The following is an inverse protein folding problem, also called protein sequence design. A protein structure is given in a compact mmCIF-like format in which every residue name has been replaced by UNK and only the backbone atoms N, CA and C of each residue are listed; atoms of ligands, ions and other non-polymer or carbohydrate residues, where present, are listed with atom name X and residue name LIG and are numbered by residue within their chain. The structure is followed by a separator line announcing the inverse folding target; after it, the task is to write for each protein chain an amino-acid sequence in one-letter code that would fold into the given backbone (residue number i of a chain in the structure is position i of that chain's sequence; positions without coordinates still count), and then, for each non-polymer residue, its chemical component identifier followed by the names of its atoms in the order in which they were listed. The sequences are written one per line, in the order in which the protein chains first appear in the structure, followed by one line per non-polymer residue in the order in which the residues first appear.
data_IF_834824713595
#
_entry.id   IF_834824713595
#
_cell.length_a   1.000
_cell.length_b   1.000
_cell.length_c   1.000
_cell.angle_alpha   90.00
_cell.angle_beta   90.00
_cell.angle_gamma   90.00
#
_symmetry.space_group_name_H-M   'P 1'
#
loop_
_entity.id
_entity.type
_entity.pdbx_description
1 polymer ?
#
# COMPACT_ATOMS: atom_id res chain seq x y z
N UNK A 1 -20.55 43.70 -84.46
CA UNK A 1 -19.39 44.99 -84.46
C UNK A 1 -19.72 44.82 -82.55
N UNK A 2 -18.47 44.37 -81.81
CA UNK A 2 -17.60 44.42 -81.42
C UNK A 2 -17.21 45.06 -79.87
N UNK A 3 -16.59 43.90 -79.47
CA UNK A 3 -15.40 43.68 -78.50
C UNK A 3 -15.31 45.25 -77.62
N UNK A 4 -14.97 44.85 -76.35
CA UNK A 4 -14.05 44.62 -75.53
C UNK A 4 -14.35 44.18 -73.77
N UNK A 5 -13.95 43.55 -73.23
CA UNK A 5 -12.50 42.70 -72.71
C UNK A 5 -12.71 43.61 -71.57
N UNK A 6 -12.90 43.51 -70.02
CA UNK A 6 -12.88 43.64 -68.95
C UNK A 6 -13.05 42.99 -67.52
N UNK A 7 -12.23 41.75 -67.51
CA UNK A 7 -12.26 40.99 -66.35
C UNK A 7 -12.16 41.79 -65.02
N UNK A 8 -13.34 41.63 -64.49
CA UNK A 8 -13.40 42.31 -62.67
C UNK A 8 -13.56 41.06 -62.26
N UNK A 9 -12.38 40.36 -61.52
CA UNK A 9 -12.06 39.40 -60.64
C UNK A 9 -13.21 40.06 -59.44
N UNK A 10 -14.29 39.49 -58.88
CA UNK A 10 -14.63 39.45 -57.69
C UNK A 10 -14.08 38.29 -56.58
N UNK A 11 -13.34 38.80 -56.10
CA UNK A 11 -12.93 38.17 -54.87
C UNK A 11 -13.89 37.98 -53.66
N UNK A 12 -14.43 36.72 -53.99
CA UNK A 12 -15.62 36.42 -52.43
C UNK A 12 -14.24 35.84 -51.47
N UNK A 13 -14.07 36.58 -50.60
CA UNK A 13 -13.38 36.34 -49.51
C UNK A 13 -14.43 35.50 -48.69
N UNK A 14 -14.18 34.11 -48.73
CA UNK A 14 -14.68 32.65 -48.24
C UNK A 14 -13.93 33.04 -46.91
N UNK A 15 -14.44 33.33 -45.57
CA UNK A 15 -13.84 33.04 -44.50
C UNK A 15 -13.57 31.66 -44.30
N UNK A 16 -12.35 31.01 -44.32
CA UNK A 16 -12.60 29.40 -43.94
C UNK A 16 -11.97 29.63 -42.59
N UNK A 17 -13.20 29.37 -41.57
CA UNK A 17 -12.94 29.42 -39.85
C UNK A 17 -12.75 27.95 -40.18
N UNK A 18 -11.37 27.71 -40.20
CA UNK A 18 -10.54 26.82 -39.71
C UNK A 18 -10.74 26.87 -38.64
N UNK A 19 -11.77 25.94 -37.93
CA UNK A 19 -11.21 25.39 -36.63
C UNK A 19 -10.00 24.95 -36.00
N UNK A 20 -8.93 25.97 -36.24
CA UNK A 20 -7.84 25.00 -35.47
C UNK A 20 -8.15 24.39 -34.20
N UNK A 21 -8.38 22.99 -34.11
CA UNK A 21 -8.11 21.67 -33.27
C UNK A 21 -6.95 22.31 -32.88
N UNK A 22 -6.31 22.72 -31.93
CA UNK A 22 -4.91 22.35 -31.07
C UNK A 22 -5.22 21.27 -30.95
N UNK A 23 -5.17 20.43 -31.12
CA UNK A 23 -4.41 19.16 -31.01
C UNK A 23 -3.24 19.37 -30.51
N UNK A 24 -3.55 19.22 -28.53
CA UNK A 24 -2.62 19.31 -27.37
C UNK A 24 -2.19 18.00 -27.65
N UNK A 25 -0.79 17.73 -28.38
CA UNK A 25 -0.19 16.88 -28.16
C UNK A 25 0.01 16.65 -26.83
N UNK A 26 -0.64 15.55 -26.14
CA UNK A 26 -0.42 14.42 -24.81
C UNK A 26 0.31 14.09 -25.28
N UNK A 27 1.68 14.34 -25.34
CA UNK A 27 2.43 12.73 -25.06
C UNK A 27 2.37 12.69 -24.11
N UNK A 28 1.86 11.18 -23.80
CA UNK A 28 1.81 10.30 -22.71
C UNK A 28 3.30 9.24 -22.96
N UNK A 29 3.73 9.69 -21.99
CA UNK A 29 5.18 9.03 -21.68
C UNK A 29 5.50 7.40 -21.93
N UNK A 30 3.94 6.76 -22.47
CA UNK A 30 3.68 5.33 -22.21
C UNK A 30 4.38 5.10 -24.12
N UNK A 31 4.17 6.16 -24.90
CA UNK A 31 4.66 5.60 -25.95
C UNK A 31 5.98 4.58 -26.43
N UNK A 32 6.79 4.71 -25.48
CA UNK A 32 7.95 3.97 -25.72
C UNK A 32 8.01 2.51 -24.98
N UNK A 33 7.27 2.31 -24.20
CA UNK A 33 7.65 1.28 -23.67
C UNK A 33 7.10 -0.15 -24.17
N UNK A 34 5.85 0.02 -24.77
CA UNK A 34 5.60 -1.25 -25.58
C UNK A 34 6.10 -1.24 -27.07
N UNK A 35 7.50 -2.62 -26.96
CA UNK A 35 7.60 -2.76 -27.95
C UNK A 35 6.54 -3.84 -28.73
N UNK A 36 5.49 -3.47 -29.57
CA UNK A 36 4.85 -3.98 -30.49
C UNK A 36 5.26 -5.40 -31.15
N UNK A 37 5.08 -6.03 -30.66
CA UNK A 37 5.57 -7.75 -31.04
C UNK A 37 5.69 -8.66 -29.97
N UNK A 38 5.10 -8.54 -28.95
CA UNK A 38 5.21 -10.15 -27.96
C UNK A 38 4.05 -10.29 -27.48
N UNK A 39 2.85 -11.08 -27.95
CA UNK A 39 2.50 -12.28 -27.79
C UNK A 39 3.13 -12.95 -27.22
N UNK A 40 3.33 -14.12 -25.74
CA UNK A 40 4.09 -14.89 -25.98
C UNK A 40 3.46 -16.43 -27.06
N UNK A 41 3.60 -17.13 -27.54
CA UNK A 41 3.94 -17.37 -28.56
C UNK A 41 4.75 -18.86 -27.54
N UNK A 42 3.97 -19.07 -26.82
CA UNK A 42 3.24 -20.02 -25.91
C UNK A 42 3.00 -20.21 -24.32
N UNK A 43 1.57 -19.75 -24.46
CA UNK A 43 0.68 -20.08 -23.51
C UNK A 43 0.44 -21.10 -23.06
N UNK A 44 1.01 -21.96 -22.25
CA UNK A 44 1.25 -23.94 -21.84
C UNK A 44 -0.21 -23.52 -21.32
N UNK A 45 -0.90 -24.99 -21.12
CA UNK A 45 -2.15 -25.33 -20.57
C UNK A 45 -1.85 -25.20 -19.27
N UNK A 46 -0.59 -25.47 -18.45
CA UNK A 46 -0.37 -25.41 -17.68
C UNK A 46 0.03 -23.78 -16.60
N UNK A 47 -0.30 -23.04 -17.42
CA UNK A 47 -0.57 -21.18 -16.66
C UNK A 47 -1.30 -20.55 -15.88
N UNK A 48 -1.50 -20.24 -14.77
CA UNK A 48 -2.67 -20.13 -14.14
C UNK A 48 -2.34 -18.66 -13.96
N UNK A 49 -3.15 -18.01 -13.29
CA UNK A 49 -3.25 -16.19 -13.09
C UNK A 49 -4.02 -16.14 -11.66
N UNK A 50 -4.26 -15.29 -11.08
CA UNK A 50 -4.60 -14.65 -10.10
C UNK A 50 -4.65 -12.76 -9.78
N UNK A 51 -5.89 -12.72 -9.05
CA UNK A 51 -5.78 -10.61 -9.32
C UNK A 51 -6.08 -10.43 -8.33
N UNK A 52 -5.22 -10.16 -7.09
CA UNK A 52 -5.68 -9.45 -5.77
C UNK A 52 -5.57 -7.95 -6.07
N UNK A 53 -6.51 -7.58 -5.19
CA UNK A 53 -6.46 -5.89 -4.87
C UNK A 53 -6.42 -6.15 -3.23
N UNK A 54 -5.36 -5.31 -2.85
CA UNK A 54 -4.94 -4.97 -1.56
C UNK A 54 -5.84 -3.44 -1.57
N UNK A 55 -6.88 -3.42 -0.82
CA UNK A 55 -7.60 -1.97 -0.11
C UNK A 55 -7.17 -1.99 0.67
N UNK A 56 -6.04 -1.04 0.72
CA UNK A 56 -4.83 -0.32 1.88
C UNK A 56 -5.20 0.91 2.53
N UNK A 57 -5.55 1.72 3.39
CA UNK A 57 -5.70 2.66 4.12
C UNK A 57 -4.94 4.23 3.25
N UNK A 58 -4.20 3.51 2.91
CA UNK A 58 -3.42 5.13 1.87
C UNK A 58 -3.45 4.79 0.45
N UNK A 59 -3.93 3.35 0.04
CA UNK A 59 -3.64 3.11 -1.92
C UNK A 59 -4.24 2.35 -1.48
N UNK A 60 -4.97 1.91 -2.61
CA UNK A 60 -5.41 0.28 -3.29
C UNK A 60 -4.74 -0.06 -4.40
N UNK A 61 -4.30 -1.41 -3.91
CA UNK A 61 -2.90 -1.90 -5.18
C UNK A 61 -3.96 -2.97 -5.93
N UNK A 62 -3.37 -3.07 -6.84
CA UNK A 62 -3.72 -4.49 -7.77
C UNK A 62 -2.74 -5.50 -7.66
N UNK A 63 -2.45 -6.56 -8.17
CA UNK A 63 -1.23 -7.53 -7.66
C UNK A 63 -1.74 -8.69 -8.82
N UNK A 64 -1.53 -8.95 -10.12
CA UNK A 64 -1.45 -9.68 -11.09
C UNK A 64 -0.34 -10.21 -10.97
N UNK A 65 -0.93 -11.29 -10.47
CA UNK A 65 0.39 -12.96 -10.82
C UNK A 65 0.01 -13.64 -11.35
N UNK A 66 1.49 -14.33 -12.36
CA UNK A 66 1.54 -15.10 -12.89
C UNK A 66 2.00 -16.58 -12.47
N UNK A 67 1.37 -17.59 -12.76
CA UNK A 67 2.45 -19.00 -12.32
C UNK A 67 2.25 -20.29 -13.08
N UNK A 68 2.89 -20.96 -13.36
CA UNK A 68 3.24 -22.08 -14.35
C UNK A 68 3.63 -23.02 -13.22
N UNK A 69 2.98 -24.72 -13.53
CA UNK A 69 2.65 -25.65 -13.06
C UNK A 69 3.85 -26.48 -14.08
N UNK A 70 4.62 -26.53 -13.91
CA UNK A 70 5.80 -27.59 -14.47
C UNK A 70 5.37 -29.04 -14.89
N UNK A 71 4.93 -29.44 -13.51
CA UNK A 71 4.50 -30.97 -13.16
C UNK A 71 3.28 -31.06 -12.39
N UNK A 72 2.12 -31.95 -13.42
CA UNK A 72 1.08 -31.77 -12.51
C UNK A 72 0.83 -32.48 -10.92
N UNK A 73 0.44 -32.14 -10.11
CA UNK A 73 0.63 -32.57 -8.34
C UNK A 73 1.49 -32.05 -7.71
N UNK A 74 2.35 -31.18 -8.50
CA UNK A 74 3.73 -29.89 -7.82
C UNK A 74 3.32 -28.87 -7.92
N UNK A 75 3.40 -28.26 -6.72
CA UNK A 75 2.97 -27.17 -6.29
C UNK A 75 3.01 -25.66 -7.64
N UNK A 76 2.70 -24.72 -8.00
CA UNK A 76 3.26 -24.06 -8.93
C UNK A 76 4.03 -23.26 -8.68
N UNK A 77 5.30 -22.88 -9.37
CA UNK A 77 6.20 -21.45 -9.06
C UNK A 77 5.39 -20.16 -9.82
N UNK A 78 5.80 -19.74 -8.94
CA UNK A 78 6.04 -17.94 -9.54
C UNK A 78 6.37 -17.48 -10.57
N UNK A 79 5.73 -16.93 -11.56
CA UNK A 79 6.63 -16.76 -12.94
C UNK A 79 7.02 -14.64 -12.55
N UNK A 80 5.67 -14.40 -12.33
CA UNK A 80 5.66 -12.92 -12.21
C UNK A 80 4.80 -12.53 -11.66
N UNK A 81 4.99 -10.63 -11.47
CA UNK A 81 4.27 -9.87 -10.65
C UNK A 81 3.57 -9.26 -11.80
N UNK A 82 2.94 -8.50 -11.95
CA UNK A 82 2.24 -7.17 -12.32
C UNK A 82 1.55 -6.62 -11.30
N UNK A 83 2.09 -5.31 -11.07
CA UNK A 83 1.80 -4.13 -9.39
C UNK A 83 1.44 -3.56 -10.07
N UNK A 84 0.14 -2.73 -9.90
CA UNK A 84 0.21 -1.03 -10.13
C UNK A 84 -0.77 -0.77 -8.98
N UNK A 85 -0.87 0.48 -8.27
CA UNK A 85 -1.42 1.48 -7.33
C UNK A 85 -1.55 2.63 -7.54
N UNK A 86 -3.11 2.85 -6.43
CA UNK A 86 -3.39 4.02 -6.98
C UNK A 86 -3.47 4.70 -5.44
N UNK A 87 -3.67 6.19 -5.49
CA UNK A 87 -3.64 7.01 -3.69
C UNK A 87 -5.25 8.44 -4.65
N UNK A 88 -5.50 8.39 -3.60
CA UNK A 88 -5.81 7.83 -2.13
C UNK A 88 -6.65 6.64 -2.17
N UNK A 89 -6.40 5.87 -1.28
CA UNK A 89 -6.75 4.72 -0.47
C UNK A 89 -9.07 4.70 -0.47
N UNK A 90 -9.01 3.43 -0.74
CA UNK A 90 -10.86 3.49 -0.92
C UNK A 90 -11.15 3.95 0.40
N UNK A 91 -11.19 3.74 1.49
CA UNK A 91 -11.76 4.63 2.23
C UNK A 91 -11.41 6.16 2.85
N UNK A 92 -10.53 6.84 1.62
CA UNK A 92 -10.82 8.24 1.03
C UNK A 92 -12.25 8.80 1.13
N UNK A 93 -12.63 7.69 0.03
CA UNK A 93 -14.63 7.65 -0.84
C UNK A 93 -15.42 7.11 0.14
N UNK A 94 -15.30 7.44 1.72
CA UNK A 94 -16.65 7.17 1.92
C UNK A 94 -17.67 7.55 2.43
N UNK A 95 -17.67 8.54 1.96
CA UNK A 95 -18.83 9.37 1.66
C UNK A 95 -19.08 9.24 0.13
N UNK A 96 -18.55 9.09 -1.52
CA UNK A 96 -18.25 9.02 -2.59
C UNK A 96 -17.75 7.47 -3.10
N UNK A 97 -18.71 6.68 -2.58
CA UNK A 97 -18.58 5.36 -2.96
C UNK A 97 -18.54 4.59 -4.15
N UNK A 98 -18.78 5.44 -5.38
CA UNK A 98 -19.04 5.03 -6.53
C UNK A 98 -17.71 5.54 -7.33
N UNK A 99 -17.16 7.21 -6.52
CA UNK A 99 -15.82 7.01 -7.00
C UNK A 99 -14.69 6.34 -6.87
N UNK A 100 -14.87 5.90 -5.38
CA UNK A 100 -13.86 5.13 -4.29
C UNK A 100 -13.84 3.75 -5.64
N UNK A 101 -15.05 3.05 -5.93
CA UNK A 101 -14.75 2.01 -6.90
C UNK A 101 -14.47 2.44 -8.17
N UNK A 102 -14.40 3.39 -9.17
CA UNK A 102 -13.89 3.96 -9.94
C UNK A 102 -12.62 4.08 -10.22
N UNK A 103 -11.71 4.57 -9.24
CA UNK A 103 -10.45 3.91 -8.86
C UNK A 103 -10.20 2.05 -8.88
N UNK A 104 -10.69 1.56 -8.47
CA UNK A 104 -10.74 0.02 -8.71
C UNK A 104 -10.87 -0.61 -10.08
N UNK A 105 -11.72 0.63 -10.77
CA UNK A 105 -12.11 0.22 -12.36
C UNK A 105 -10.95 0.42 -13.23
N UNK A 106 -10.54 1.52 -12.56
CA UNK A 106 -9.25 1.98 -13.68
C UNK A 106 -7.87 0.62 -13.57
N UNK A 107 -7.64 0.13 -12.26
CA UNK A 107 -6.72 -0.95 -12.00
C UNK A 107 -7.21 -2.39 -12.18
N UNK A 108 -8.70 -2.39 -12.47
CA UNK A 108 -9.01 -3.68 -13.03
C UNK A 108 -8.36 -3.64 -14.79
N UNK A 109 -8.24 -3.00 -15.36
CA UNK A 109 -8.20 -2.60 -16.72
C UNK A 109 -6.64 -3.00 -17.15
N UNK A 110 -5.53 -2.61 -16.09
CA UNK A 110 -4.15 -2.72 -15.98
C UNK A 110 -3.96 -4.91 -16.15
N UNK A 111 -5.13 -5.74 -15.53
CA UNK A 111 -5.40 -7.16 -15.12
C UNK A 111 -6.09 -7.64 -16.23
N UNK A 112 -6.70 -6.52 -17.66
CA UNK A 112 -7.58 -6.85 -18.41
C UNK A 112 -6.72 -6.91 -19.98
N UNK A 113 -5.36 -5.56 -19.79
CA UNK A 113 -4.53 -5.75 -20.75
C UNK A 113 -3.35 -6.69 -20.22
N UNK A 114 -2.43 -7.34 -19.53
CA UNK A 114 -2.21 -8.36 -19.07
C UNK A 114 -2.25 -9.28 -19.20
N UNK A 115 -3.64 -9.84 -18.71
CA UNK A 115 -4.03 -11.83 -18.83
C UNK A 115 -4.62 -11.65 -20.69
N UNK A 116 -4.05 -12.53 -21.24
CA UNK A 116 -4.55 -13.24 -22.28
C UNK A 116 -6.33 -13.64 -22.22
N UNK A 117 -7.10 -13.30 -23.29
CA UNK A 117 -8.19 -13.35 -23.50
C UNK A 117 -8.36 -15.09 -22.98
N UNK A 118 -8.22 -15.64 -23.65
CA UNK A 118 -8.32 -17.08 -22.90
C UNK A 118 -8.39 -17.69 -21.30
N UNK A 119 -7.71 -16.70 -20.55
CA UNK A 119 -7.38 -17.03 -19.35
C UNK A 119 -8.50 -16.08 -18.54
N UNK A 120 -9.23 -15.26 -18.82
CA UNK A 120 -10.32 -14.61 -18.26
C UNK A 120 -11.04 -15.35 -17.34
N UNK A 121 -11.75 -15.81 -17.65
CA UNK A 121 -12.90 -16.81 -17.17
C UNK A 121 -12.35 -17.76 -16.19
N UNK A 122 -11.36 -18.00 -16.30
CA UNK A 122 -10.32 -19.08 -14.89
C UNK A 122 -9.12 -18.08 -14.60
N UNK A 123 -9.13 -16.94 -14.57
CA UNK A 123 -8.32 -16.16 -13.54
C UNK A 123 -9.64 -15.40 -12.50
N UNK A 124 -9.56 -15.81 -10.95
CA UNK A 124 -10.27 -15.75 -10.05
C UNK A 124 -9.38 -14.02 -9.71
N UNK A 125 -10.38 -13.05 -9.54
CA UNK A 125 -10.32 -11.70 -9.04
C UNK A 125 -11.09 -11.00 -8.05
N UNK A 126 -10.15 -11.15 -6.85
CA UNK A 126 -10.48 -10.76 -5.18
C UNK A 126 -9.94 -9.32 -4.75
N UNK A 127 -10.40 -8.44 -3.70
CA UNK A 127 -10.11 -7.45 -2.85
C UNK A 127 -10.14 -8.13 -1.98
N UNK A 128 -9.21 -7.38 -0.86
CA UNK A 128 -9.60 -7.62 0.72
C UNK A 128 -9.00 -6.14 0.61
N UNK A 129 -9.88 -5.61 1.41
CA UNK A 129 -9.82 -4.49 2.48
C UNK A 129 -8.53 -4.77 3.47
N UNK A 130 -8.07 -3.78 4.16
CA UNK A 130 -7.46 -4.03 5.41
C UNK A 130 -7.93 -2.76 6.37
N UNK A 131 -7.07 -2.40 7.65
CA UNK A 131 -7.65 -1.70 8.86
C UNK A 131 -8.10 -0.49 8.13
N UNK A 132 -7.61 0.04 7.39
CA UNK A 132 -8.56 1.66 6.38
C UNK A 132 -9.82 1.41 6.46
N UNK A 133 -10.57 0.19 5.82
CA UNK A 133 -12.10 0.19 6.02
C UNK A 133 -12.84 -0.38 7.35
N UNK A 134 -11.72 -0.96 8.40
CA UNK A 134 -12.01 -1.98 9.75
C UNK A 134 -12.21 -0.81 10.39
N UNK A 135 -11.61 0.66 10.28
CA UNK A 135 -12.05 1.48 10.63
C UNK A 135 -13.19 2.79 10.36
N UNK A 136 -14.07 2.19 9.19
CA UNK A 136 -15.15 3.27 8.73
C UNK A 136 -16.45 2.30 9.77
N UNK A 137 -17.87 3.38 9.76
CA UNK A 137 -19.04 2.77 10.37
C UNK A 137 -19.16 1.42 9.61
N UNK A 138 -19.73 0.39 9.55
CA UNK A 138 -20.13 -0.71 8.93
C UNK A 138 -21.22 -0.14 7.61
N UNK A 139 -21.90 0.13 8.13
CA UNK A 139 -22.76 1.03 6.92
C UNK A 139 -22.56 1.44 5.40
N UNK A 140 -20.97 2.42 5.94
CA UNK A 140 -20.38 3.01 5.13
C UNK A 140 -19.01 2.03 4.59
N UNK A 141 -18.60 1.06 5.11
CA UNK A 141 -17.65 -0.07 4.54
C UNK A 141 -18.59 -0.33 3.20
N UNK A 142 -19.65 -1.37 3.60
CA UNK A 142 -20.47 -1.80 3.20
C UNK A 142 -20.88 -1.31 1.78
N UNK A 143 -21.70 -0.29 1.75
CA UNK A 143 -21.73 0.64 0.60
C UNK A 143 -20.28 0.69 -0.37
N UNK A 144 -19.48 1.39 0.25
CA UNK A 144 -17.85 1.00 -0.34
C UNK A 144 -17.89 -0.24 -1.16
N UNK A 145 -17.57 -1.43 -0.31
CA UNK A 145 -17.32 -2.89 -0.77
C UNK A 145 -18.50 -3.36 -1.83
N UNK A 146 -19.90 -2.95 -1.86
CA UNK A 146 -20.61 -3.12 -2.75
C UNK A 146 -20.59 -2.33 -4.28
N UNK A 147 -20.43 -1.33 -4.11
CA UNK A 147 -20.05 -0.92 -5.85
C UNK A 147 -18.77 -1.61 -6.05
N UNK A 148 -17.19 -1.91 -5.50
CA UNK A 148 -16.64 -3.09 -6.05
C UNK A 148 -17.47 -3.54 -6.30
N UNK A 149 -18.01 -4.98 -5.84
CA UNK A 149 -18.67 -6.03 -6.01
C UNK A 149 -19.25 -5.94 -7.61
N UNK A 150 -20.05 -5.06 -7.68
CA UNK A 150 -21.07 -4.27 -8.96
C UNK A 150 -19.69 -4.49 -10.38
N UNK A 151 -18.72 -3.85 -10.07
CA UNK A 151 -17.10 -3.75 -10.67
C UNK A 151 -17.05 -5.32 -11.10
N UNK A 152 -16.87 -5.93 -9.97
CA UNK A 152 -16.18 -7.59 -10.30
C UNK A 152 -16.93 -8.37 -11.16
N UNK A 153 -18.64 -8.08 -10.65
CA UNK A 153 -19.27 -8.73 -11.76
C UNK A 153 -19.75 -8.26 -13.09
N UNK A 154 -19.20 -7.11 -13.37
CA UNK A 154 -19.24 -7.11 -14.65
C UNK A 154 -17.84 -7.21 -15.24
N UNK A 155 -17.14 -7.53 -14.78
CA UNK A 155 -15.96 -8.01 -15.37
C UNK A 155 -15.78 -9.20 -15.76
N UNK A 156 -14.81 -9.96 -16.73
CA UNK A 156 -14.73 -11.08 -17.47
C UNK A 156 -13.93 -11.97 -16.52
N UNK A 157 -13.23 -11.97 -15.55
CA UNK A 157 -12.76 -12.64 -14.38
C UNK A 157 -13.86 -13.70 -14.03
N UNK A 158 -13.32 -14.84 -13.18
CA UNK A 158 -14.02 -15.50 -12.48
C UNK A 158 -13.98 -14.56 -10.89
N UNK A 159 -15.19 -14.69 -10.61
CA UNK A 159 -15.22 -13.87 -9.52
C UNK A 159 -16.11 -14.96 -8.56
N UNK A 160 -15.34 -15.30 -7.32
CA UNK A 160 -15.62 -16.31 -6.74
C UNK A 160 -16.59 -15.72 -5.30
N UNK A 161 -17.24 -16.77 -4.45
CA UNK A 161 -17.57 -15.92 -3.49
C UNK A 161 -16.87 -15.38 -2.38
N UNK A 162 -17.41 -14.82 -1.51
CA UNK A 162 -16.36 -13.64 -0.61
C UNK A 162 -15.24 -12.86 -1.58
N UNK A 163 -15.31 -12.60 -2.54
CA UNK A 163 -14.41 -11.89 -3.89
C UNK A 163 -14.34 -10.35 -2.83
N UNK A 164 -15.04 -9.73 -2.43
CA UNK A 164 -14.86 -8.57 -1.79
C UNK A 164 -15.14 -8.61 -0.38
N UNK A 165 -14.34 -8.36 0.54
CA UNK A 165 -14.83 -8.41 1.85
C UNK A 165 -13.46 -7.57 2.35
N UNK A 166 -13.67 -7.04 4.00
CA UNK A 166 -12.76 -6.84 4.65
C UNK A 166 -11.75 -8.11 5.24
N UNK A 167 -11.11 -7.91 4.97
CA UNK A 167 -9.67 -8.90 5.85
C UNK A 167 -9.58 -8.66 7.32
N UNK A 168 -9.49 -9.58 8.43
CA UNK A 168 -9.24 -9.28 9.66
C UNK A 168 -7.85 -9.61 9.69
N UNK A 169 -7.40 -8.94 10.78
CA UNK A 169 -6.03 -8.46 10.83
C UNK A 169 -5.25 -9.87 11.32
N UNK A 170 -5.69 -10.80 11.86
CA UNK A 170 -5.25 -12.11 11.42
C UNK A 170 -5.00 -12.96 10.62
N UNK A 171 -5.93 -13.01 9.65
CA UNK A 171 -5.41 -13.29 8.03
C UNK A 171 -4.15 -12.61 7.12
N UNK A 172 -4.29 -11.15 7.42
CA UNK A 172 -3.25 -10.45 6.88
C UNK A 172 -1.54 -10.79 7.88
N UNK A 173 -1.62 -10.71 8.88
CA UNK A 173 -0.32 -12.05 9.41
C UNK A 173 -0.30 -13.25 9.13
N UNK A 174 -1.10 -13.82 8.91
CA UNK A 174 -0.78 -15.49 8.38
C UNK A 174 -0.51 -15.53 6.77
N UNK A 175 -0.91 -14.83 6.15
CA UNK A 175 -0.32 -14.30 4.69
C UNK A 175 0.84 -14.21 4.42
N UNK A 176 0.90 -13.20 5.69
CA UNK A 176 2.17 -12.67 5.38
C UNK A 176 3.50 -13.75 5.55
N UNK A 177 3.42 -14.32 6.59
CA UNK A 177 3.99 -15.61 7.51
C UNK A 177 4.12 -16.23 6.06
N UNK A 178 3.33 -16.77 5.41
CA UNK A 178 3.35 -17.91 4.03
C UNK A 178 4.27 -17.43 3.03
N UNK A 179 3.86 -15.81 3.06
CA UNK A 179 5.13 -14.67 2.40
C UNK A 179 6.60 -14.95 1.90
N UNK A 180 6.87 -14.66 3.71
CA UNK A 180 8.11 -15.06 4.17
C UNK A 180 8.70 -16.53 3.99
N UNK A 181 7.97 -17.42 4.15
CA UNK A 181 8.23 -18.71 3.71
C UNK A 181 8.74 -18.94 2.33
N UNK A 182 7.94 -18.81 1.40
CA UNK A 182 8.31 -18.59 -0.28
C UNK A 182 9.25 -17.96 -0.80
N UNK A 183 9.85 -16.99 0.03
CA UNK A 183 11.01 -16.22 0.17
C UNK A 183 12.35 -16.41 0.58
N UNK A 184 11.67 -17.69 1.63
CA UNK A 184 13.73 -17.86 2.64
C UNK A 184 14.04 -18.93 2.32
N UNK A 185 15.29 -19.15 1.46
CA UNK A 185 16.05 -20.01 1.16
C UNK A 185 16.99 -21.38 2.60
N UNK A 186 17.00 -20.51 3.75
CA UNK A 186 17.44 -20.53 4.48
C UNK A 186 16.20 -21.14 5.58
N UNK A 187 17.17 -22.07 6.40
CA UNK A 187 16.44 -22.72 7.74
C UNK A 187 16.79 -22.05 9.12
N UNK A 188 16.90 -20.93 8.86
CA UNK A 188 16.64 -19.62 10.16
C UNK A 188 15.34 -19.14 10.09
N UNK A 189 14.61 -19.60 10.94
CA UNK A 189 13.46 -18.62 10.84
C UNK A 189 13.24 -17.57 10.99
N UNK A 190 12.35 -16.93 10.35
CA UNK A 190 12.63 -15.43 10.07
C UNK A 190 11.32 -15.05 10.69
N UNK A 191 11.43 -13.65 11.23
CA UNK A 191 9.87 -13.06 11.58
C UNK A 191 9.75 -12.30 10.38
N UNK A 192 8.82 -11.50 10.67
CA UNK A 192 8.24 -10.52 9.49
C UNK A 192 7.30 -9.27 9.97
N UNK A 193 7.61 -7.84 9.77
CA UNK A 193 7.29 -6.73 10.60
C UNK A 193 5.97 -5.88 8.94
N UNK A 194 5.29 -5.66 9.43
CA UNK A 194 4.48 -4.56 8.06
C UNK A 194 3.98 -3.68 8.91
N UNK A 195 4.22 -2.55 8.58
CA UNK A 195 3.64 -1.33 8.64
C UNK A 195 3.13 -0.50 7.39
N UNK A 196 1.56 -0.91 7.85
CA UNK A 196 0.65 -0.27 6.83
C UNK A 196 0.17 1.43 7.39
N UNK A 197 -0.55 1.46 6.85
CA UNK A 197 -1.57 3.29 7.50
C UNK A 197 -2.07 3.17 8.66
N UNK A 198 -2.79 2.39 9.14
CA UNK A 198 -3.73 1.77 9.88
C UNK A 198 -3.74 0.68 11.05
N UNK A 199 -2.68 -0.10 10.74
CA UNK A 199 -2.75 -0.86 11.64
C UNK A 199 -0.81 -0.96 10.89
N UNK A 200 -0.40 -1.85 12.13
CA UNK A 200 0.81 -2.75 12.04
C UNK A 200 1.17 -4.30 12.50
N UNK A 201 1.44 -5.24 11.77
CA UNK A 201 1.99 -6.87 12.31
C UNK A 201 2.97 -7.37 12.13
N UNK A 202 2.76 -8.48 13.28
CA UNK A 202 4.27 -8.66 13.28
C UNK A 202 4.01 -10.42 13.49
N UNK A 203 4.66 -10.87 12.67
CA UNK A 203 4.34 -12.39 13.07
C UNK A 203 5.73 -13.40 13.23
N UNK A 204 5.66 -14.29 13.79
CA UNK A 204 7.23 -14.64 14.14
C UNK A 204 7.31 -16.14 14.49
N UNK A 205 8.36 -17.41 14.61
CA UNK A 205 7.79 -18.56 14.73
C UNK A 205 8.75 -18.52 16.40
N UNK A 206 7.39 -19.08 17.55
CA UNK A 206 7.63 -18.98 18.77
C UNK A 206 9.01 -20.37 18.45
N UNK A 207 9.75 -20.06 19.29
CA UNK A 207 10.94 -21.15 19.97
C UNK A 207 10.72 -22.21 21.07
N UNK A 208 9.90 -23.20 20.58
CA UNK A 208 9.59 -24.23 22.00
C UNK A 208 10.91 -25.13 22.19
N UNK A 209 11.47 -25.27 23.18
CA UNK A 209 12.38 -26.91 22.87
C UNK A 209 11.65 -28.16 22.78
N UNK A 210 10.54 -27.94 22.37
CA UNK A 210 9.72 -29.40 22.11
C UNK A 210 10.19 -30.09 20.53
N UNK A 211 10.74 -31.21 20.17
CA UNK A 211 10.86 -31.32 19.10
C UNK A 211 9.30 -32.00 18.53
N UNK A 212 8.08 -31.83 17.93
CA UNK A 212 7.52 -32.22 17.69
C UNK A 212 6.42 -31.30 16.03
N UNK A 213 6.79 -31.25 14.89
CA UNK A 213 5.87 -31.36 13.95
C UNK A 213 5.04 -30.31 13.98
N UNK A 214 4.85 -29.05 13.21
CA UNK A 214 3.73 -28.03 13.12
C UNK A 214 3.95 -26.94 14.45
N UNK A 215 5.46 -26.03 14.24
CA UNK A 215 5.39 -24.81 14.18
C UNK A 215 3.83 -23.83 13.72
N UNK A 216 3.28 -23.64 14.63
CA UNK A 216 2.07 -22.65 14.08
C UNK A 216 3.10 -21.31 14.50
N UNK A 217 2.80 -20.36 13.48
CA UNK A 217 3.33 -19.29 13.46
C UNK A 217 2.58 -18.50 14.76
N UNK A 218 2.98 -17.39 14.95
CA UNK A 218 2.87 -16.52 16.46
C UNK A 218 2.88 -14.93 15.29
N UNK A 219 1.02 -14.73 15.25
CA UNK A 219 0.59 -13.24 14.48
C UNK A 219 -0.34 -12.33 15.15
N UNK A 220 0.43 -10.98 15.27
CA UNK A 220 -0.40 -9.81 15.82
C UNK A 220 -0.58 -8.93 15.30
N UNK A 221 -2.04 -8.65 15.23
CA UNK A 221 -2.15 -7.02 14.30
C UNK A 221 -2.62 -6.19 15.43
N UNK A 222 -1.84 -5.01 15.06
CA UNK A 222 -2.26 -3.64 16.08
C UNK A 222 -2.93 -2.70 15.13
N UNK A 223 -4.45 -2.81 15.37
CA UNK A 223 -5.22 -1.57 14.52
C UNK A 223 -5.19 -0.38 15.50
N UNK A 224 -5.11 0.98 14.76
CA UNK A 224 -4.95 1.82 15.27
C UNK A 224 -3.24 2.02 15.41
N UNK A 225 -2.07 1.27 15.28
CA UNK A 225 -1.09 1.73 15.73
C UNK A 225 0.23 1.16 14.25
N UNK A 226 -0.96 1.66 12.87
CA UNK A 226 -0.15 2.02 11.67
C UNK A 226 0.17 3.38 11.27
N UNK A 227 1.11 3.91 11.04
CA UNK A 227 1.87 4.86 10.37
C UNK A 227 0.78 6.14 10.76
N UNK A 228 -0.14 6.19 9.76
CA UNK A 228 -0.67 7.14 10.00
C UNK A 228 -1.95 6.91 10.91
N UNK A 229 -2.47 6.22 11.52
CA UNK A 229 -3.03 6.40 12.87
C UNK A 229 -2.49 6.68 13.89
N UNK A 230 -0.80 6.53 13.94
CA UNK A 230 -0.38 6.98 15.34
C UNK A 230 0.18 8.18 14.83
N UNK A 231 0.39 8.99 13.51
CA UNK A 231 0.38 10.80 13.60
C UNK A 231 -0.46 11.22 13.91
N UNK A 232 -2.43 10.82 13.82
CA UNK A 232 -3.27 11.13 14.75
C UNK A 232 -3.47 11.08 15.89
N UNK A 233 -3.14 9.71 16.44
CA UNK A 233 -2.59 9.36 17.77
C UNK A 233 -1.80 10.85 18.93
N UNK A 234 -0.22 10.89 17.81
CA UNK A 234 0.84 11.68 18.34
C UNK A 234 0.30 12.81 18.55
N UNK A 235 -0.63 13.68 17.31
CA UNK A 235 -1.09 14.79 17.46
C UNK A 235 -2.44 15.05 18.56
N UNK A 236 -2.63 13.97 19.40
CA UNK A 236 -4.02 14.13 20.26
C UNK A 236 -5.30 14.08 20.15
N UNK A 237 -5.14 14.05 18.56
CA UNK A 237 -6.28 14.15 17.45
C UNK A 237 -7.51 12.29 17.58
N UNK A 238 -6.91 11.72 18.04
CA UNK A 238 -7.88 9.83 17.66
C UNK A 238 -9.39 10.23 18.42
N UNK A 239 -9.45 10.49 19.65
CA UNK A 239 -10.58 10.78 20.89
C UNK A 239 -11.44 12.29 20.90
N UNK A 240 -10.90 12.71 19.86
CA UNK A 240 -11.85 14.28 19.24
C UNK A 240 -12.36 13.97 17.92
N UNK A 241 -13.49 13.89 17.99
CA UNK A 241 -14.34 13.93 16.29
C UNK A 241 -14.00 15.65 16.24
N UNK A 242 -13.82 16.12 14.85
CA UNK A 242 -13.15 17.35 14.58
C UNK A 242 -13.86 18.21 15.20
N UNK A 243 -13.19 18.64 16.22
CA UNK A 243 -13.77 20.32 16.62
C UNK A 243 -13.55 21.65 16.03
N UNK A 244 -14.48 21.67 15.68
CA UNK A 244 -14.47 22.68 14.18
C UNK A 244 -13.48 23.89 14.77
N UNK A 245 -12.33 24.25 14.15
CA UNK A 245 -11.77 25.42 14.28
C UNK A 245 -10.50 24.80 15.60
N UNK A 246 -10.32 23.88 16.00
CA UNK A 246 -9.13 23.26 16.64
C UNK A 246 -7.78 22.91 15.89
N UNK A 247 -6.83 23.75 15.98
CA UNK A 247 -5.93 23.24 15.02
C UNK A 247 -4.81 22.19 16.42
N UNK A 248 -4.97 20.60 16.24
CA UNK A 248 -3.86 20.07 16.36
C UNK A 248 -2.37 20.84 16.50
N UNK A 249 -1.89 20.22 17.34
CA UNK A 249 -0.61 20.53 17.37
C UNK A 249 1.00 19.47 17.88
N UNK A 250 1.92 19.63 17.29
CA UNK A 250 2.87 18.39 17.44
C UNK A 250 4.15 18.81 17.77
N UNK A 251 5.07 18.74 18.76
CA UNK A 251 6.48 18.95 19.27
C UNK A 251 7.01 18.24 17.35
N UNK A 252 7.01 17.27 17.18
CA UNK A 252 7.68 17.00 15.74
C UNK A 252 7.19 17.21 14.42
N UNK A 253 6.59 18.52 14.22
CA UNK A 253 6.27 19.05 12.97
C UNK A 253 6.79 20.66 13.05
N UNK A 254 7.40 20.96 12.26
CA UNK A 254 7.86 22.18 11.91
C UNK A 254 7.10 23.77 12.36
N UNK A 255 7.55 24.26 12.93
CA UNK A 255 6.78 25.53 13.99
C UNK A 255 6.14 26.24 12.88
N UNK A 256 6.52 26.51 11.48
CA UNK A 256 5.52 27.12 10.39
C UNK A 256 4.39 26.21 9.84
N UNK A 257 4.24 25.36 10.41
CA UNK A 257 3.72 24.45 9.51
C UNK A 257 1.98 24.97 9.84
N UNK A 258 0.81 24.57 8.97
CA UNK A 258 -0.28 24.82 9.60
C UNK A 258 -0.98 23.95 7.89
N UNK A 259 -1.68 22.84 8.20
CA UNK A 259 -2.16 22.25 7.06
C UNK A 259 -3.63 21.26 7.29
N UNK A 260 -3.84 21.08 6.70
CA UNK A 260 -4.97 19.76 6.54
C UNK A 260 -4.94 18.49 6.20
N UNK A 261 -5.42 17.80 6.56
CA UNK A 261 -5.21 16.43 6.43
C UNK A 261 -7.02 15.49 6.83
N UNK A 262 -6.79 14.85 5.84
CA UNK A 262 -8.08 13.89 6.00
C UNK A 262 -7.34 12.54 5.73
N UNK A 263 -8.38 11.97 7.19
CA UNK A 263 -7.96 10.46 7.28
C UNK A 263 -9.52 9.77 8.20
N UNK A 264 -9.72 8.77 7.75
CA UNK A 264 -11.03 8.01 7.78
C UNK A 264 -12.32 9.09 7.36
N UNK A 265 -12.38 9.53 6.61
CA UNK A 265 -13.31 10.71 5.89
C UNK A 265 -13.60 12.01 6.85
N UNK A 266 -12.57 11.88 8.31
CA UNK A 266 -12.19 13.13 8.84
C UNK A 266 -11.37 13.83 8.75
N UNK A 267 -11.87 15.74 8.81
CA UNK A 267 -10.72 16.98 8.28
C UNK A 267 -10.34 17.27 9.56
N UNK A 268 -8.86 17.14 9.31
CA UNK A 268 -8.29 17.68 10.63
C UNK A 268 -7.56 18.69 10.00
N UNK A 269 -7.12 19.90 10.87
CA UNK A 269 -6.29 20.87 11.25
C UNK A 269 -4.96 20.56 12.55
N UNK A 270 -3.99 20.63 11.33
CA UNK A 270 -2.69 20.45 12.10
C UNK A 270 -1.47 21.69 12.15
N UNK A 271 -0.43 21.18 12.86
CA UNK A 271 0.64 22.07 12.90
C UNK A 271 1.62 22.01 13.88
N UNK A 272 2.75 22.94 14.16
CA UNK A 272 3.76 22.00 14.54
C UNK A 272 3.44 23.21 15.64
N UNK A 273 3.95 23.35 16.85
CA UNK A 273 4.10 23.56 18.37
C UNK A 273 4.61 25.51 18.15
N UNK A 274 4.53 26.39 19.02
CA UNK A 274 4.64 27.40 18.62
C UNK A 274 5.97 28.16 19.19
N UNK A 275 6.21 27.27 20.60
CA UNK A 275 7.12 27.67 21.85
C UNK A 275 8.55 27.52 20.97
N UNK A 276 9.76 28.04 21.62
CA UNK A 276 10.81 27.32 21.02
C UNK A 276 11.30 26.61 22.40
N UNK A 277 12.40 25.50 22.00
CA UNK A 277 12.01 24.44 22.42
C UNK A 277 11.46 23.04 22.61
N UNK A 278 9.93 23.38 22.61
CA UNK A 278 9.02 22.64 22.22
C UNK A 278 9.22 21.56 20.99
N UNK A 279 10.02 21.85 20.16
CA UNK A 279 9.95 21.36 18.51
C UNK A 279 11.81 20.53 18.84
N UNK A 280 12.07 19.34 18.14
CA UNK A 280 13.40 18.41 18.03
C UNK A 280 12.95 17.01 18.16
N UNK A 281 13.62 16.36 18.26
CA UNK A 281 13.87 14.96 18.50
C UNK A 281 13.29 14.66 20.30
N UNK A 282 13.54 14.97 21.17
CA UNK A 282 13.35 14.60 22.56
C UNK A 282 11.66 15.09 22.80
N UNK A 283 11.37 16.21 22.37
CA UNK A 283 9.62 16.36 22.41
C UNK A 283 9.54 15.67 21.56
N UNK A 284 9.50 15.62 19.95
CA UNK A 284 8.97 14.69 19.60
C UNK A 284 8.60 13.26 20.22
N UNK A 285 9.70 12.49 20.32
CA UNK A 285 9.92 11.14 20.66
C UNK A 285 8.72 10.89 22.20
N UNK A 286 8.77 12.34 23.04
CA UNK A 286 7.87 12.17 24.52
C UNK A 286 6.54 11.90 23.82
N UNK A 287 6.54 12.58 22.74
CA UNK A 287 4.76 12.73 22.70
C UNK A 287 4.56 11.29 21.75
N UNK A 288 5.44 10.71 21.31
CA UNK A 288 5.17 9.29 19.91
C UNK A 288 4.64 8.32 21.46
N UNK A 289 5.99 8.39 22.19
CA UNK A 289 6.14 7.29 23.04
C UNK A 289 4.73 7.22 24.20
N UNK A 290 3.74 8.28 24.43
CA UNK A 290 2.73 7.90 24.89
C UNK A 290 1.25 7.13 23.96
N UNK A 291 1.79 7.18 22.68
CA UNK A 291 1.00 6.46 21.71
C UNK A 291 1.58 5.02 22.10
N UNK A 292 2.75 4.62 22.17
CA UNK A 292 2.98 3.23 22.21
C UNK A 292 3.39 2.66 23.65
N UNK A 293 3.91 2.86 24.46
CA UNK A 293 4.01 2.73 25.32
C UNK A 293 3.08 1.31 26.32
N UNK A 294 3.39 0.22 26.67
CA UNK A 294 2.53 -0.08 27.53
C UNK A 294 1.64 -1.04 26.50
N UNK A 295 0.97 -0.63 25.23
CA UNK A 295 0.34 -0.85 24.27
C UNK A 295 0.18 -2.00 23.40
N UNK A 296 1.83 -2.27 23.39
CA UNK A 296 1.66 -3.68 22.60
C UNK A 296 2.50 -4.55 23.26
N UNK A 297 2.10 -6.02 22.38
CA UNK A 297 2.83 -7.24 23.42
C UNK A 297 4.61 -7.15 23.04
N UNK A 298 5.15 -7.19 23.88
CA UNK A 298 6.78 -7.52 23.65
C UNK A 298 7.10 -8.91 23.79
N UNK A 299 7.27 -9.11 22.96
CA UNK A 299 7.61 -11.13 22.82
C UNK A 299 8.92 -11.23 22.50
N UNK A 300 9.65 -12.14 24.01
CA UNK A 300 11.24 -12.22 24.32
C UNK A 300 11.69 -12.55 22.84
N UNK A 301 11.00 -13.75 21.82
CA UNK A 301 11.32 -13.76 20.16
C UNK A 301 12.01 -12.57 19.75
N UNK A 302 11.80 -11.33 20.12
CA UNK A 302 12.13 -10.97 18.50
C UNK A 302 13.90 -9.73 19.10
N UNK A 303 14.19 -10.18 20.07
CA UNK A 303 15.82 -10.26 20.79
C UNK A 303 16.34 -11.23 20.10
N UNK A 304 15.87 -12.67 19.70
CA UNK A 304 16.71 -13.56 19.12
C UNK A 304 16.23 -13.72 17.87
N UNK A 305 15.58 -13.53 16.80
CA UNK A 305 15.25 -13.40 15.45
C UNK A 305 15.60 -12.95 14.49
N UNK A 306 15.61 -13.07 13.26
CA UNK A 306 16.01 -11.60 12.26
C UNK A 306 14.61 -11.24 11.54
N UNK A 307 14.39 -10.23 11.38
CA UNK A 307 13.36 -9.72 10.84
C UNK A 307 13.03 -9.25 9.39
N UNK A 308 11.96 -9.44 8.64
CA UNK A 308 12.32 -8.32 7.40
C UNK A 308 11.17 -7.24 7.76
N UNK A 309 11.30 -6.43 7.31
CA UNK A 309 10.25 -5.18 7.65
C UNK A 309 10.31 -4.71 6.12
N UNK A 310 8.49 -4.18 6.17
CA UNK A 310 8.25 -3.74 5.38
C UNK A 310 7.33 -2.86 5.03
N UNK A 311 6.72 -2.24 3.88
CA UNK A 311 5.54 -1.33 3.37
C UNK A 311 6.18 0.21 4.65
N UNK A 312 5.47 0.44 5.28
CA UNK A 312 5.82 2.54 5.57
C UNK A 312 7.71 1.74 6.46
N UNK A 313 8.06 0.98 7.11
CA UNK A 313 9.42 0.67 7.46
C UNK A 313 10.37 1.14 6.43
N UNK A 314 9.45 0.46 4.87
CA UNK A 314 11.15 0.27 3.67
C UNK A 314 10.77 1.83 3.45
N UNK A 315 9.65 2.27 3.21
CA UNK A 315 9.18 3.93 2.57
C UNK A 315 10.08 4.58 3.14
N UNK A 316 9.87 4.82 4.75
CA UNK A 316 10.67 5.69 5.61
C UNK A 316 12.10 6.06 5.56
N UNK A 317 12.65 4.30 5.48
CA UNK A 317 14.32 4.19 5.17
C UNK A 317 14.59 4.93 3.85
N UNK A 318 14.01 5.13 2.68
CA UNK A 318 14.05 5.24 1.26
C UNK A 318 14.13 6.64 1.32
N UNK A 319 13.28 7.60 2.37
CA UNK A 319 13.27 8.72 2.38
C UNK A 319 14.58 9.65 3.37
N UNK A 320 15.33 8.66 3.92
CA UNK A 320 16.38 9.38 4.49
C UNK A 320 17.77 9.01 4.06
N UNK A 321 17.58 8.01 2.80
CA UNK A 321 18.78 7.39 2.34
C UNK A 321 19.25 6.42 3.14
N UNK A 322 18.66 5.50 3.97
CA UNK A 322 19.05 4.22 5.04
C UNK A 322 18.68 2.96 4.03
N UNK A 323 18.69 2.81 2.57
CA UNK A 323 18.65 1.52 2.28
C UNK A 323 19.42 0.25 2.33
N UNK A 324 19.25 -0.42 3.17
CA UNK A 324 20.14 -1.73 3.66
C UNK A 324 19.62 -2.62 4.57
N UNK A 325 20.53 -3.28 5.65
CA UNK A 325 20.41 -3.28 6.85
C UNK A 325 20.90 -2.10 7.60
N UNK A 326 19.38 -1.79 7.90
CA UNK A 326 19.55 -0.18 8.75
C UNK A 326 19.09 -1.13 10.41
N UNK A 327 20.48 -0.42 11.30
CA UNK A 327 20.94 -0.48 12.60
C UNK A 327 18.91 0.31 13.27
N UNK A 328 18.53 -0.36 14.50
CA UNK A 328 17.33 1.10 14.49
C UNK A 328 17.68 2.41 15.38
N UNK A 329 18.53 1.97 16.06
CA UNK A 329 19.84 3.59 16.84
C UNK A 329 19.80 4.64 15.50
N UNK A 330 19.83 4.06 13.97
CA UNK A 330 20.18 5.48 13.67
C UNK A 330 19.40 5.85 12.62
N UNK A 331 18.13 5.74 12.81
CA UNK A 331 16.87 6.31 12.43
C UNK A 331 16.73 8.03 12.35
N UNK A 332 16.65 8.34 13.84
CA UNK A 332 15.42 9.30 13.72
C UNK A 332 16.16 10.69 14.19
N UNK A 333 17.47 10.89 15.19
CA UNK A 333 17.75 12.48 16.16
C UNK A 333 18.48 12.82 14.97
N UNK A 334 18.99 12.64 13.68
CA UNK A 334 19.49 13.89 12.72
C UNK A 334 18.45 14.19 12.04
N UNK A 335 17.38 13.76 11.60
CA UNK A 335 16.11 14.09 10.91
C UNK A 335 15.06 15.65 11.68
N UNK A 336 14.87 15.03 12.87
CA UNK A 336 14.63 16.07 13.88
C UNK A 336 15.01 17.74 14.07
N UNK A 337 16.26 17.15 14.32
CA UNK A 337 17.32 18.45 14.32
C UNK A 337 17.21 19.47 13.68
N UNK A 338 17.14 18.93 12.78
CA UNK A 338 16.89 20.07 11.04
C UNK A 338 15.24 20.42 10.86
N UNK A 339 14.49 20.16 11.86
CA UNK A 339 13.16 20.22 11.76
C UNK A 339 12.56 21.42 10.49
N UNK A 340 13.18 22.79 10.88
CA UNK A 340 13.10 23.85 10.60
C UNK A 340 13.30 24.45 9.09
N UNK A 341 14.65 23.76 8.60
CA UNK A 341 15.22 23.70 7.32
C UNK A 341 14.72 22.46 6.72
N UNK A 342 13.80 21.61 7.09
CA UNK A 342 13.68 20.69 6.20
C UNK A 342 12.54 20.94 4.66
N UNK A 343 13.52 20.05 3.73
CA UNK A 343 13.20 19.77 1.81
C UNK A 343 12.37 18.81 1.34
N UNK A 344 12.59 18.01 2.21
CA UNK A 344 11.45 16.76 2.30
C UNK A 344 10.62 16.73 1.80
N UNK A 345 9.94 15.69 0.76
CA UNK A 345 8.19 16.16 0.28
C UNK A 345 7.44 15.53 1.43
N UNK A 346 7.15 15.77 2.89
CA UNK A 346 6.65 15.45 3.70
C UNK A 346 7.07 15.84 5.41
N UNK A 347 5.94 16.97 5.47
CA UNK A 347 6.46 17.42 7.05
C UNK A 347 6.12 16.53 8.44
N UNK A 348 5.58 15.37 7.96
CA UNK A 348 5.34 14.55 8.98
C UNK A 348 6.89 13.41 9.12
N UNK A 349 7.95 13.45 8.54
CA UNK A 349 9.35 12.38 8.54
C UNK A 349 9.89 12.21 9.75
N UNK A 350 10.38 13.01 10.48
CA UNK A 350 10.55 13.39 12.05
C UNK A 350 9.61 12.41 13.37
N UNK A 351 8.03 12.88 12.82
CA UNK A 351 7.34 12.14 13.61
C UNK A 351 7.26 10.76 13.44
N UNK A 352 7.14 10.18 11.78
CA UNK A 352 7.34 9.01 11.37
C UNK A 352 8.64 7.96 11.95
N UNK A 353 9.53 8.78 11.87
CA UNK A 353 10.88 7.71 12.32
C UNK A 353 10.99 8.07 13.89
N UNK A 354 10.56 8.60 14.29
CA UNK A 354 10.55 8.69 15.94
C UNK A 354 9.33 7.43 16.11
N UNK A 355 8.09 7.63 15.48
CA UNK A 355 7.13 6.45 15.70
C UNK A 355 7.53 5.11 15.69
N UNK A 356 8.55 4.92 14.26
CA UNK A 356 8.89 3.69 13.94
C UNK A 356 9.89 3.71 15.22
N UNK A 357 11.18 4.26 15.72
CA UNK A 357 11.90 3.54 16.59
C UNK A 357 11.20 3.27 17.67
N UNK A 358 10.27 4.10 18.11
CA UNK A 358 9.33 3.82 19.70
C UNK A 358 8.69 3.10 19.33
N UNK A 359 8.23 2.31 18.06
CA UNK A 359 7.53 1.12 17.76
C UNK A 359 7.77 0.11 18.44
N UNK A 360 9.66 -0.08 17.27
CA UNK A 360 10.03 -1.08 17.67
C UNK A 360 11.03 -1.57 18.60
N UNK A 361 11.25 0.01 19.55
CA UNK A 361 11.88 -0.21 20.77
C UNK A 361 11.30 -0.07 22.00
N UNK A 362 10.20 1.06 22.17
CA UNK A 362 9.17 0.53 23.48
C UNK A 362 7.93 -0.22 22.69
N UNK A 363 7.49 -0.22 22.18
CA UNK A 363 6.46 -1.43 21.60
C UNK A 363 6.57 -2.61 21.50
N UNK A 364 7.40 -3.50 20.45
CA UNK A 364 7.99 -4.67 20.09
C UNK A 364 9.06 -5.20 21.24
N UNK A 365 9.56 -4.33 21.97
CA UNK A 365 10.77 -4.71 22.83
C UNK A 365 11.87 -4.76 21.76
N UNK A 366 12.27 -4.36 21.16
CA UNK A 366 13.51 -4.50 20.12
C UNK A 366 14.53 -4.44 21.25
N UNK A 367 15.68 -4.61 20.97
CA UNK A 367 17.41 -3.82 20.82
C UNK A 367 17.93 -3.01 20.05
N UNK A 368 18.03 -1.77 20.49
CA UNK A 368 18.96 -0.78 19.88
C UNK A 368 20.11 -1.01 18.65
N UNK A 369 20.39 -2.41 18.81
CA UNK A 369 21.58 -2.49 18.13
C UNK A 369 21.16 -3.94 17.01
N UNK A 370 19.60 -4.18 17.10
CA UNK A 370 18.53 -5.11 16.21
C UNK A 370 18.94 -4.70 14.84
N UNK A 371 19.45 -5.03 14.02
CA UNK A 371 19.13 -4.89 12.38
C UNK A 371 18.19 -5.83 11.56
N UNK A 372 16.87 -4.84 10.73
CA UNK A 372 15.91 -4.98 10.63
C UNK A 372 16.62 -5.30 9.06
N UNK A 373 16.12 -6.00 8.09
CA UNK A 373 16.09 -6.63 6.60
C UNK A 373 15.18 -5.92 5.96
N UNK A 374 15.38 -4.39 5.29
CA UNK A 374 14.50 -3.44 5.22
C UNK A 374 14.33 -3.64 3.43
N UNK A 375 13.18 -4.50 3.07
CA UNK A 375 12.99 -4.48 1.42
C UNK A 375 11.63 -4.33 1.33
N UNK A 376 11.79 -4.04 0.07
CA UNK A 376 9.95 -3.75 -0.96
C UNK A 376 10.22 -5.12 -1.49
N UNK A 377 10.71 -5.52 -2.17
CA UNK A 377 10.52 -6.56 -3.11
C UNK A 377 11.32 -7.72 -2.78
N UNK A 378 11.34 -8.59 -3.18
CA UNK A 378 11.65 -10.24 -3.13
C UNK A 378 11.98 -11.07 -4.47
N UNK A 379 13.13 -11.38 -5.06
CA UNK A 379 12.98 -12.12 -6.16
C UNK A 379 11.90 -11.27 -7.26
N UNK A 380 12.08 -9.75 -7.14
CA UNK A 380 11.15 -9.09 -8.05
C UNK A 380 9.66 -9.26 -7.89
N UNK A 381 9.21 -9.94 -6.83
CA UNK A 381 7.66 -9.92 -6.23
C UNK A 381 7.96 -8.87 -5.27
N UNK A 382 6.91 -8.18 -5.37
CA UNK A 382 5.96 -7.19 -4.04
C UNK A 382 5.89 -7.82 -2.81
N UNK A 383 6.64 -7.22 -1.84
CA UNK A 383 6.51 -8.26 -0.42
C UNK A 383 4.83 -7.67 0.33
N UNK A 384 4.08 -8.38 1.11
CA UNK A 384 2.99 -7.96 1.75
C UNK A 384 2.18 -9.35 1.75
N UNK A 385 1.33 -9.44 2.20
CA UNK A 385 0.26 -10.46 2.32
C UNK A 385 -0.53 -11.11 0.98
N UNK A 386 -0.70 -10.43 -0.18
CA UNK A 386 -0.92 -10.73 -1.14
C UNK A 386 -0.75 -11.78 -2.16
N UNK A 387 0.39 -12.01 -1.94
CA UNK A 387 1.30 -13.33 -2.95
C UNK A 387 0.08 -14.67 -1.78
N UNK A 388 0.74 -15.01 -0.96
CA UNK A 388 0.16 -16.19 0.07
C UNK A 388 -1.80 -15.78 0.21
N UNK A 389 -2.38 -14.83 -0.04
CA UNK A 389 -3.78 -14.69 0.07
C UNK A 389 -3.83 -15.76 -1.56
N UNK A 390 -3.39 -15.06 -2.58
CA UNK A 390 -3.49 -15.61 -4.20
C UNK A 390 -3.13 -17.00 -4.18
N UNK A 391 -2.17 -17.26 -2.91
CA UNK A 391 -1.35 -19.06 -3.89
C UNK A 391 -2.44 -19.44 -2.54
N UNK A 392 -3.22 -19.81 -1.73
CA UNK A 392 -4.34 -20.42 -1.20
C UNK A 392 -5.34 -19.80 -2.17
N UNK A 393 -6.04 -18.85 -2.20
CA UNK A 393 -7.28 -18.42 -3.53
C UNK A 393 -7.13 -19.71 -4.07
N UNK A 394 -5.91 -20.05 -4.94
CA UNK A 394 -5.90 -20.65 -6.62
C UNK A 394 -6.18 -22.27 -5.77
N UNK A 395 -5.46 -22.61 -4.51
CA UNK A 395 -5.78 -23.77 -3.82
C UNK A 395 -7.23 -24.33 -3.97
N UNK A 396 -7.51 -23.41 -3.01
CA UNK A 396 -9.05 -23.45 -2.35
C UNK A 396 -10.27 -23.63 -3.56
N UNK A 397 -9.97 -23.00 -4.97
CA UNK A 397 -10.68 -23.10 -6.22
C UNK A 397 -10.63 -24.29 -7.12
N UNK A 398 -9.28 -25.48 -6.71
CA UNK A 398 -8.96 -26.40 -7.36
C UNK A 398 -8.31 -25.74 -8.59
N UNK A 399 -7.77 -24.46 -8.71
CA UNK A 399 -7.36 -24.46 -9.93
C UNK A 399 -6.05 -24.68 -9.96
N UNK A 400 -4.96 -24.81 -8.89
CA UNK A 400 -3.99 -25.49 -8.81
C UNK A 400 -4.23 -26.71 -7.55
N UNK A 401 -3.52 -27.98 -8.67
CA UNK A 401 -3.28 -29.04 -7.51
C UNK A 401 -1.79 -29.45 -7.34
#
# INVERSE_FOLDING_TARGET
MGTSWGTAFFMLVASCVCSTVFHRDQQTWFEGIFLSSMCPINVSASTFYGIMFDAGSTGTRIHVYTFVQKIPGELPILEGEIFESVKPGLSAFVDQPKQGAETVQELLEVAKDSIPRSHWKRTPVVLKATAGLRLLPEEKAEALLFEVREIFKKSPFLVPDDSVSIMDGSYEGGWLSFTGQLHGHSQETMGTLDLGGASTQITFLPQLEKPCYFFNPVFYSYLGFGLKAARLATLGALETEGIDGHTFRSACLPRWLEAEWIFGGVKYQYGGNQEAGEVGFEPCYAEVLRVVQGKLHQPDEVQRSSFYAFSYYYDRAVDTDMIGNSVLHSLSPPVCDNLENFTSGSPFLCMDLSYITALLKDGFGFAGSTILQLTKKVNNIETGWALGATFHLLQSLGISH
#
